data_IF_408317624134
#
_entry.id   IF_408317624134
#
_cell.length_a   1.000
_cell.length_b   1.000
_cell.length_c   1.000
_cell.angle_alpha   90.00
_cell.angle_beta   90.00
_cell.angle_gamma   90.00
#
_symmetry.space_group_name_H-M   'P 1'
#
loop_
_entity.id
_entity.type
_entity.pdbx_description
1 polymer ?
#
# COMPACT_ATOMS: atom_id res chain seq x y z
N UNK A 1 4.21 -2.29 -6.78
CA UNK A 1 3.59 -3.71 -6.19
C UNK A 1 2.50 -3.79 -4.79
N UNK A 2 1.55 -4.79 -4.55
CA UNK A 2 0.94 -4.50 -3.95
C UNK A 2 -0.48 -5.55 -3.44
N UNK A 3 -1.70 -5.21 -3.37
CA UNK A 3 -2.89 -5.88 -2.86
C UNK A 3 -3.87 -5.18 -4.03
N UNK A 4 -5.16 -4.66 -3.29
CA UNK A 4 -6.51 -4.60 -3.73
C UNK A 4 -6.69 -3.12 -4.74
N UNK A 5 -5.90 -2.38 -3.41
CA UNK A 5 -5.57 -0.94 -3.41
C UNK A 5 -4.89 -0.47 -4.94
N UNK A 6 -3.70 -1.27 -4.87
CA UNK A 6 -2.67 -1.26 -6.34
C UNK A 6 -3.47 -1.94 -7.29
N UNK A 7 -3.83 -3.23 -7.32
CA UNK A 7 -4.90 -3.75 -8.24
C UNK A 7 -5.78 -2.85 -8.83
N UNK A 8 -6.69 -2.28 -7.92
CA UNK A 8 -7.91 -1.33 -8.44
C UNK A 8 -7.73 -0.26 -9.17
N UNK A 9 -6.14 0.30 -9.05
CA UNK A 9 -6.08 1.11 -9.93
C UNK A 9 -5.70 0.93 -11.00
N UNK A 10 -5.92 0.07 -11.63
CA UNK A 10 -6.00 -0.20 -13.28
C UNK A 10 -7.02 -0.21 -13.75
N UNK A 11 -8.48 0.29 -12.76
CA UNK A 11 -9.74 0.02 -13.85
C UNK A 11 -9.74 1.25 -14.36
N UNK A 12 -10.63 1.44 -15.46
CA UNK A 12 -10.85 2.49 -15.92
C UNK A 12 -11.49 3.95 -15.47
N UNK A 13 -12.57 3.49 -14.91
CA UNK A 13 -13.14 4.40 -14.06
C UNK A 13 -12.22 4.99 -13.16
N UNK A 14 -10.92 4.80 -12.37
CA UNK A 14 -10.13 5.49 -11.79
C UNK A 14 -9.41 6.02 -12.51
N UNK A 15 -9.49 6.56 -13.92
CA UNK A 15 -8.51 7.23 -14.85
C UNK A 15 -7.16 6.45 -15.44
N UNK A 16 -7.14 5.21 -15.14
CA UNK A 16 -6.02 4.06 -15.07
C UNK A 16 -4.84 4.42 -14.64
N UNK A 17 -4.16 3.10 -15.13
CA UNK A 17 -3.28 3.25 -13.83
C UNK A 17 -1.72 4.14 -15.23
N UNK A 18 -1.55 5.21 -14.16
CA UNK A 18 -0.48 6.23 -14.82
C UNK A 18 -0.27 6.42 -16.18
N UNK A 19 -1.46 6.71 -17.12
CA UNK A 19 -1.44 7.24 -18.85
C UNK A 19 0.30 7.05 -19.12
N UNK A 20 0.84 6.87 -19.98
CA UNK A 20 1.98 7.30 -20.56
C UNK A 20 3.22 7.01 -19.75
N UNK A 21 3.73 6.55 -18.72
CA UNK A 21 4.46 6.21 -17.79
C UNK A 21 4.89 4.67 -18.07
N UNK A 22 5.98 4.64 -17.67
CA UNK A 22 6.68 3.44 -17.53
C UNK A 22 6.23 2.48 -16.46
N UNK A 23 5.42 2.28 -15.99
CA UNK A 23 5.24 1.89 -14.55
C UNK A 23 4.50 0.46 -14.67
N UNK A 24 4.23 -0.44 -14.14
CA UNK A 24 3.48 -1.62 -14.38
C UNK A 24 2.75 -1.72 -12.84
N UNK A 25 1.47 -2.20 -12.91
CA UNK A 25 0.51 -2.99 -11.88
C UNK A 25 0.81 -4.05 -11.74
N UNK A 26 1.48 -4.25 -9.93
CA UNK A 26 1.47 -5.65 -9.81
C UNK A 26 1.16 -5.95 -8.91
N UNK A 27 0.03 -5.29 -8.82
CA UNK A 27 -1.15 -5.39 -7.54
C UNK A 27 -1.74 -6.87 -7.40
N UNK A 28 -2.30 -7.56 -6.35
CA UNK A 28 -3.46 -8.77 -6.67
C UNK A 28 -4.34 -8.47 -5.52
N UNK A 29 -5.67 -8.74 -5.77
CA UNK A 29 -6.71 -8.10 -4.60
C UNK A 29 -6.61 -9.46 -3.79
N UNK A 30 -6.53 -8.76 -2.60
CA UNK A 30 -6.64 -10.02 -1.07
C UNK A 30 -5.51 -10.15 -0.72
N UNK A 31 -4.16 -9.98 -1.34
CA UNK A 31 -2.68 -10.87 -0.91
C UNK A 31 -2.47 -9.98 0.41
N UNK A 32 -1.96 -10.96 0.91
CA UNK A 32 -0.75 -10.70 2.41
C UNK A 32 0.67 -10.71 1.93
N UNK A 33 1.21 -9.38 3.03
CA UNK A 33 2.90 -9.63 2.57
C UNK A 33 3.45 -11.21 2.50
N UNK A 34 3.03 -11.93 3.20
CA UNK A 34 3.79 -13.35 2.93
C UNK A 34 3.15 -13.92 0.99
N UNK A 35 2.19 -13.96 1.09
CA UNK A 35 2.18 -14.16 -0.43
C UNK A 35 2.73 -13.46 -1.37
N UNK A 36 2.60 -12.28 -1.35
CA UNK A 36 3.03 -11.11 -2.18
C UNK A 36 4.42 -11.34 -2.10
N UNK A 37 5.15 -11.95 -0.86
CA UNK A 37 7.00 -12.08 -0.94
C UNK A 37 7.14 -13.21 -1.52
N UNK A 38 6.34 -14.55 -1.74
CA UNK A 38 6.14 -15.94 -2.68
C UNK A 38 6.56 -15.37 -3.79
N UNK A 39 5.89 -14.48 -4.83
CA UNK A 39 6.09 -13.91 -5.85
C UNK A 39 7.02 -12.92 -6.15
N UNK A 40 7.20 -12.35 -5.13
CA UNK A 40 8.49 -10.79 -5.68
C UNK A 40 9.31 -11.18 -6.14
N UNK A 41 10.25 -11.97 -6.09
CA UNK A 41 11.13 -12.49 -7.41
C UNK A 41 10.39 -12.59 -8.50
N UNK A 42 9.09 -13.50 -8.82
CA UNK A 42 8.53 -13.48 -10.75
C UNK A 42 8.27 -12.07 -10.93
N UNK A 43 7.38 -10.96 -9.88
CA UNK A 43 6.62 -10.03 -10.10
C UNK A 43 7.68 -8.54 -10.05
N UNK A 44 9.03 -8.54 -9.29
CA UNK A 44 9.63 -7.59 -9.45
C UNK A 44 11.04 -7.68 -9.92
N UNK A 45 11.61 -8.86 -9.23
CA UNK A 45 13.55 -8.87 -9.66
C UNK A 45 12.95 -9.23 -11.20
N UNK A 46 13.07 -10.29 -11.34
CA UNK A 46 13.11 -10.42 -12.93
C UNK A 46 12.52 -9.93 -14.32
N UNK A 47 11.22 -8.74 -13.32
CA UNK A 47 10.86 -7.04 -14.57
C UNK A 47 12.42 -6.54 -14.62
N UNK A 48 13.27 -6.86 -13.31
CA UNK A 48 14.21 -5.67 -13.11
C UNK A 48 14.14 -4.15 -13.58
N UNK A 49 13.12 -3.53 -12.49
CA UNK A 49 12.81 -2.17 -12.75
C UNK A 49 13.69 -1.59 -11.91
N UNK A 50 13.74 -0.34 -12.35
CA UNK A 50 14.77 0.55 -11.33
C UNK A 50 14.20 0.98 -10.06
N UNK A 51 12.64 0.95 -10.08
CA UNK A 51 12.22 0.95 -7.91
C UNK A 51 11.08 0.52 -8.37
N UNK A 52 10.65 -0.19 -7.33
CA UNK A 52 9.52 -0.93 -6.75
C UNK A 52 9.02 -0.01 -5.78
N UNK A 53 7.38 0.20 -5.62
CA UNK A 53 6.94 0.54 -4.61
C UNK A 53 5.88 -0.36 -3.76
N UNK A 54 5.84 -0.43 -2.74
CA UNK A 54 5.61 -1.84 -2.03
C UNK A 54 4.29 -1.21 -1.12
N UNK A 55 3.16 -1.47 -1.25
CA UNK A 55 2.03 -0.92 -0.75
C UNK A 55 1.36 -2.48 0.17
N UNK A 56 0.95 -2.57 1.05
CA UNK A 56 0.94 -4.28 1.83
C UNK A 56 0.99 -3.76 3.63
N UNK A 57 0.02 -5.25 3.87
CA UNK A 57 -0.04 -5.05 4.73
C UNK A 57 -1.76 -4.97 5.59
N UNK A 58 -2.26 -4.23 4.79
CA UNK A 58 -4.09 -3.99 5.32
C UNK A 58 -4.82 -5.65 5.27
N UNK A 59 -4.34 -6.59 4.71
CA UNK A 59 -5.25 -7.63 4.48
C UNK A 59 -4.53 -8.88 5.83
N UNK A 60 -2.89 -8.48 6.00
CA UNK A 60 -2.62 -9.04 7.40
C UNK A 60 -3.51 -8.81 9.04
N UNK A 61 -3.53 -7.02 8.26
CA UNK A 61 -4.07 -7.15 9.85
C UNK A 61 -5.94 -7.19 9.75
N UNK A 62 -6.39 -7.45 8.85
CA UNK A 62 -7.57 -8.13 8.79
C UNK A 62 -7.93 -9.55 8.72
N UNK A 63 -6.56 -10.04 8.92
CA UNK A 63 -6.36 -11.55 9.33
C UNK A 63 -6.75 -12.62 8.09
N UNK A 64 -7.04 -12.10 6.63
CA UNK A 64 -7.51 -12.81 5.30
C UNK A 64 -6.47 -14.18 4.94
N UNK A 65 -5.44 -14.24 5.25
CA UNK A 65 -4.65 -15.82 5.30
C UNK A 65 -4.55 -16.36 6.87
N UNK A 66 -5.11 -15.92 7.92
CA UNK A 66 -5.54 -16.50 9.63
C UNK A 66 -4.61 -15.10 9.66
N UNK A 67 -4.33 -15.73 11.46
CA UNK A 67 -3.93 -14.45 12.46
C UNK A 67 -2.31 -14.50 11.95
N UNK A 68 -1.88 -13.27 12.33
CA UNK A 68 -0.35 -12.95 12.22
C UNK A 68 -0.35 -12.08 13.12
N UNK A 69 1.37 -11.65 13.39
CA UNK A 69 1.13 -10.52 13.95
C UNK A 69 2.14 -9.54 13.47
N UNK A 70 2.14 -8.50 13.87
CA UNK A 70 2.73 -7.14 13.42
C UNK A 70 4.04 -7.47 13.06
N UNK A 71 5.08 -8.27 13.72
CA UNK A 71 6.41 -8.40 13.79
C UNK A 71 6.49 -9.16 12.25
N UNK A 72 5.34 -10.06 12.08
CA UNK A 72 5.61 -10.95 11.19
C UNK A 72 5.49 -10.04 10.05
N UNK A 73 4.36 -8.93 9.82
CA UNK A 73 3.89 -8.30 8.48
C UNK A 73 5.65 -7.25 8.21
N UNK A 74 5.52 -6.87 9.28
CA UNK A 74 7.55 -6.03 9.08
C UNK A 74 8.38 -7.21 8.55
N UNK A 75 8.63 -8.35 9.21
CA UNK A 75 10.00 -9.60 8.64
C UNK A 75 9.72 -9.49 7.31
N UNK A 76 8.14 -9.94 6.39
CA UNK A 76 7.83 -10.21 5.14
C UNK A 76 8.04 -8.43 4.45
N UNK A 77 7.78 -7.51 4.99
CA UNK A 77 7.99 -6.48 4.14
C UNK A 77 9.61 -5.92 4.01
N UNK A 78 10.40 -5.94 5.38
CA UNK A 78 11.97 -6.08 5.61
C UNK A 78 12.34 -7.57 4.34
N UNK A 79 12.28 -8.33 4.26
CA UNK A 79 12.66 -9.39 3.53
C UNK A 79 12.49 -8.90 1.85
N UNK A 80 11.31 -8.56 2.00
CA UNK A 80 11.12 -7.75 -0.14
C UNK A 80 12.03 -6.69 -0.21
N UNK A 81 12.10 -5.74 1.19
CA UNK A 81 12.89 -4.34 0.60
C UNK A 81 14.45 -5.05 0.32
N UNK A 82 14.63 -5.75 1.38
CA UNK A 82 15.99 -6.30 1.22
C UNK A 82 16.58 -7.28 -0.42
N UNK A 83 15.43 -8.13 -0.65
CA UNK A 83 15.33 -8.85 -1.93
C UNK A 83 15.97 -7.93 -2.88
N UNK A 84 14.84 -6.87 -2.83
CA UNK A 84 14.56 -5.67 -3.73
C UNK A 84 16.36 -5.13 -4.14
N UNK A 85 16.91 -4.79 -2.67
CA UNK A 85 18.15 -3.95 -2.82
C UNK A 85 19.20 -5.04 -3.04
N UNK A 86 19.35 -5.94 -3.17
CA UNK A 86 20.49 -7.19 -3.09
C UNK A 86 20.26 -7.35 -5.10
N UNK A 87 19.43 -6.50 -5.55
CA UNK A 87 18.93 -6.79 -7.42
C UNK A 87 19.40 -5.42 -7.45
N UNK A 88 19.60 -4.10 -6.75
CA UNK A 88 19.64 -2.96 -6.95
C UNK A 88 18.72 -2.44 -7.57
N UNK A 89 17.37 -2.46 -6.72
CA UNK A 89 15.93 -2.12 -7.32
C UNK A 89 15.83 -1.29 -5.82
N UNK A 90 15.93 -0.20 -6.53
CA UNK A 90 15.50 0.72 -5.55
C UNK A 90 14.22 0.33 -4.85
N UNK A 91 13.94 1.18 -3.59
CA UNK A 91 12.52 0.53 -2.72
C UNK A 91 11.82 2.09 -2.22
N UNK A 92 10.46 2.24 -2.52
CA UNK A 92 10.01 3.07 -1.83
C UNK A 92 8.71 2.50 -0.94
N UNK A 93 8.78 2.24 0.18
CA UNK A 93 8.09 1.97 1.29
C UNK A 93 6.39 2.76 1.56
N UNK A 94 5.27 2.14 1.28
CA UNK A 94 4.17 3.17 1.21
C UNK A 94 3.52 3.05 2.21
N UNK A 95 3.12 3.90 3.29
CA UNK A 95 1.99 3.26 4.31
C UNK A 95 0.71 2.70 3.83
N UNK A 96 0.19 2.38 4.85
CA UNK A 96 -1.16 1.44 4.93
C UNK A 96 -1.90 3.13 4.85
N UNK A 97 -2.81 3.23 3.77
CA UNK A 97 -4.14 3.79 3.94
C UNK A 97 -5.11 3.93 5.44
N UNK A 98 -5.81 4.96 5.91
CA UNK A 98 -6.75 4.59 7.06
C UNK A 98 -8.06 3.97 6.33
N UNK A 99 -8.84 3.64 7.32
CA UNK A 99 -9.71 2.64 6.39
C UNK A 99 -11.55 3.27 7.85
N UNK A 100 -11.94 3.11 6.88
CA UNK A 100 -13.72 4.01 7.67
C UNK A 100 -14.48 3.05 7.94
N UNK A 101 -15.58 3.20 8.81
CA UNK A 101 -17.35 2.47 8.60
C UNK A 101 -18.42 3.18 8.23
N UNK A 102 -17.68 4.23 7.75
CA UNK A 102 -19.38 5.35 7.03
C UNK A 102 -19.74 4.69 6.37
N UNK A 103 -19.65 3.81 5.63
CA UNK A 103 -20.08 3.83 4.33
C UNK A 103 -21.02 2.42 4.73
N UNK A 104 -21.93 2.13 4.22
CA UNK A 104 -23.13 0.74 4.06
C UNK A 104 -22.37 -0.85 3.07
N UNK A 105 -22.96 -1.62 3.46
CA UNK A 105 -22.59 -2.59 2.35
C UNK A 105 -23.63 -2.92 1.06
N UNK A 106 -23.84 -3.79 0.16
CA UNK A 106 -24.69 -3.63 -1.04
C UNK A 106 -25.63 -4.16 -0.32
N UNK A 107 -26.18 -4.67 1.26
CA UNK A 107 -27.08 -5.08 1.80
C UNK A 107 -27.90 -3.89 2.61
N UNK A 108 -26.86 -2.94 3.03
CA UNK A 108 -27.33 -1.40 3.86
C UNK A 108 -27.06 -2.04 5.01
N UNK A 109 -25.85 -2.94 5.32
CA UNK A 109 -25.65 -3.31 6.34
C UNK A 109 -23.94 -1.82 6.94
N UNK A 110 -24.45 -1.93 8.53
CA UNK A 110 -22.80 -0.72 8.66
C UNK A 110 -21.38 -1.64 8.73
N UNK A 111 -20.84 -1.06 7.75
CA UNK A 111 -19.06 -1.88 7.59
C UNK A 111 -18.16 -1.77 9.39
N UNK A 112 -17.48 -2.74 9.26
CA UNK A 112 -16.92 -3.04 10.30
C UNK A 112 -15.08 -3.16 9.96
N UNK A 113 -15.16 -2.33 9.23
CA UNK A 113 -13.28 -2.20 8.49
C UNK A 113 -12.53 -1.43 10.05
N UNK A 114 -12.96 -1.03 10.72
CA UNK A 114 -12.29 -0.17 11.81
C UNK A 114 -12.34 -1.31 12.55
N UNK A 115 -13.03 -2.07 13.16
CA UNK A 115 -12.66 -3.34 13.51
C UNK A 115 -12.03 -4.61 12.95
N UNK A 116 -11.95 -4.91 11.99
CA UNK A 116 -10.87 -5.63 11.02
C UNK A 116 -9.42 -4.86 10.75
N UNK A 117 -9.14 -3.94 11.24
CA UNK A 117 -8.36 -3.06 10.54
C UNK A 117 -8.25 -1.95 11.72
N UNK A 118 -8.19 -2.16 12.82
CA UNK A 118 -7.60 -0.89 13.95
C UNK A 118 -6.38 -0.25 13.55
N UNK A 119 -7.16 1.17 13.70
CA UNK A 119 -6.52 2.57 13.57
C UNK A 119 -4.95 2.53 14.57
N UNK A 120 -5.18 2.03 15.04
CA UNK A 120 -3.78 1.95 16.24
C UNK A 120 -2.59 1.03 15.45
N UNK A 121 -2.89 -0.08 15.05
CA UNK A 121 -2.96 -1.29 13.99
C UNK A 121 -1.61 -0.64 12.82
N UNK A 122 -2.29 -0.28 12.21
CA UNK A 122 -2.51 0.40 11.23
C UNK A 122 -1.24 2.03 11.39
N UNK A 123 -1.44 2.45 12.50
CA UNK A 123 -0.66 3.53 12.19
C UNK A 123 0.78 3.29 13.20
N UNK A 124 0.96 2.31 14.17
CA UNK A 124 2.34 1.08 13.98
C UNK A 124 2.87 0.98 13.09
N UNK A 125 2.16 0.00 11.95
CA UNK A 125 2.95 -0.52 11.24
C UNK A 125 3.64 1.01 9.66
N UNK A 126 2.62 2.13 10.31
CA UNK A 126 3.06 3.27 9.46
C UNK A 126 4.30 3.81 9.91
N UNK A 127 4.24 3.78 11.18
CA UNK A 127 5.16 4.39 12.11
C UNK A 127 6.76 3.34 11.73
N UNK A 128 6.69 2.15 11.90
CA UNK A 128 7.63 0.92 11.50
C UNK A 128 8.09 0.95 9.64
N UNK A 129 6.92 1.34 9.15
CA UNK A 129 7.52 1.74 7.51
C UNK A 129 8.37 2.99 7.61
N UNK A 130 8.47 3.86 8.21
CA UNK A 130 9.08 5.28 7.80
C UNK A 130 10.62 4.98 8.97
N UNK A 131 9.92 4.40 9.74
CA UNK A 131 11.74 4.21 10.48
C UNK A 131 12.62 3.38 10.26
N UNK A 132 12.34 2.04 9.00
CA UNK A 132 12.64 1.16 8.90
C UNK A 132 13.04 1.46 7.17
N UNK A 133 12.14 1.85 6.72
CA UNK A 133 12.73 3.33 5.55
C UNK A 133 14.14 4.07 5.40
N UNK A 134 14.04 5.04 6.63
CA UNK A 134 14.92 6.17 7.11
C UNK A 134 16.56 5.55 7.31
N UNK A 135 15.94 4.43 7.97
CA UNK A 135 17.23 3.26 8.44
C UNK A 135 18.38 3.19 7.39
N UNK A 136 17.18 2.48 6.49
CA UNK A 136 17.89 1.83 5.46
C UNK A 136 17.78 2.24 3.91
N UNK A 137 18.07 3.62 4.31
CA UNK A 137 18.00 4.49 2.89
C UNK A 137 16.68 4.03 1.70
N UNK A 138 15.88 3.84 2.21
CA UNK A 138 14.86 3.73 1.55
C UNK A 138 13.91 4.88 1.56
N UNK A 139 12.95 4.91 0.72
CA UNK A 139 11.92 6.35 0.17
C UNK A 139 10.79 6.25 1.00
N UNK A 140 10.17 6.74 2.15
CA UNK A 140 8.72 6.84 2.56
C UNK A 140 7.58 7.57 1.26
N UNK A 141 6.76 6.98 1.71
CA UNK A 141 6.02 7.48 0.67
C UNK A 141 4.39 7.31 1.61
N UNK A 142 3.55 8.46 2.09
CA UNK A 142 2.98 9.02 2.96
C UNK A 142 1.38 8.96 2.32
N UNK A 143 0.94 7.82 2.10
CA UNK A 143 -0.61 7.98 1.71
C UNK A 143 -1.50 7.98 2.93
N UNK A 144 -1.42 7.85 3.72
CA UNK A 144 -2.09 7.84 5.58
C UNK A 144 -2.22 9.19 5.33
N UNK A 145 -1.54 10.07 5.79
CA UNK A 145 -1.90 11.70 5.92
C UNK A 145 -3.03 12.32 5.14
N UNK A 146 -2.60 12.47 3.88
CA UNK A 146 -2.83 12.87 3.17
C UNK A 146 -4.35 12.14 2.72
N UNK A 147 -5.14 11.34 3.17
CA UNK A 147 -6.09 10.30 2.57
C UNK A 147 -6.72 9.99 4.34
N UNK A 148 -6.24 10.87 5.31
CA UNK A 148 -7.43 10.47 6.40
C UNK A 148 -7.86 11.66 7.28
N UNK A 149 -8.69 11.98 7.51
CA UNK A 149 -9.80 12.94 8.92
C UNK A 149 -9.17 13.03 9.60
N UNK A 150 -9.47 14.80 10.29
CA UNK A 150 -9.11 14.49 11.73
C UNK A 150 -9.24 13.63 12.31
N UNK A 151 -10.21 12.74 12.45
CA UNK A 151 -10.51 11.49 13.32
C UNK A 151 -9.48 10.23 13.14
N UNK A 152 -8.64 10.23 12.14
CA UNK A 152 -7.88 9.16 11.38
C UNK A 152 -8.51 8.46 10.64
N UNK A 153 -9.52 8.42 10.87
CA UNK A 153 -10.52 7.73 9.52
C UNK A 153 -9.95 8.24 7.99
N UNK A 154 -10.27 7.15 7.15
CA UNK A 154 -10.61 7.62 5.62
C UNK A 154 -11.55 8.59 4.99
N UNK A 155 -11.28 9.56 4.68
CA UNK A 155 -12.00 10.62 4.39
C UNK A 155 -13.41 10.01 2.96
N UNK A 156 -14.58 10.39 3.52
CA UNK A 156 -15.38 9.70 3.38
C UNK A 156 -15.66 9.69 1.17
N UNK A 157 -15.29 11.16 1.01
CA UNK A 157 -14.87 11.60 -0.40
C UNK A 157 -14.23 10.54 -1.12
N UNK A 158 -13.33 10.01 -0.50
CA UNK A 158 -12.09 9.44 -1.28
C UNK A 158 -12.13 7.98 -1.65
N UNK A 159 -13.16 7.45 -0.71
CA UNK A 159 -13.56 5.96 -0.89
C UNK A 159 -15.41 5.88 -1.14
N UNK A 160 -15.48 4.59 -1.68
CA UNK A 160 -16.80 4.10 -1.83
C UNK A 160 -17.24 2.49 -0.78
N UNK A 161 -16.34 2.02 0.16
CA UNK A 161 -16.57 0.99 0.87
C UNK A 161 -15.94 1.24 2.04
N UNK A 162 -15.07 2.08 2.48
CA UNK A 162 -14.37 2.33 4.05
C UNK A 162 -12.87 1.71 3.64
N UNK A 163 -12.65 1.33 2.54
CA UNK A 163 -11.46 0.69 2.78
C UNK A 163 -10.66 0.99 1.49
N UNK A 164 -11.00 0.91 0.25
CA UNK A 164 -10.85 1.24 -1.27
C UNK A 164 -11.21 2.62 -1.50
N UNK A 165 -9.85 3.22 -2.51
CA UNK A 165 -9.84 4.92 -3.02
C UNK A 165 -11.08 4.27 -4.28
N UNK A 166 -11.55 5.58 -4.36
CA UNK A 166 -12.18 5.76 -5.29
C UNK A 166 -11.31 6.41 -6.15
N UNK A 167 -11.80 6.68 -7.67
CA UNK A 167 -10.92 8.06 -8.69
C UNK A 167 -10.69 9.02 -7.84
N UNK A 168 -11.08 9.86 -6.70
CA UNK A 168 -10.91 11.30 -5.96
C UNK A 168 -9.55 10.46 -5.03
N UNK A 169 -10.05 9.49 -4.50
CA UNK A 169 -8.48 9.03 -3.54
C UNK A 169 -7.52 8.19 -4.85
N UNK A 170 -7.52 7.76 -5.54
CA UNK A 170 -5.99 7.77 -6.31
C UNK A 170 -5.78 9.11 -7.07
N UNK A 171 -6.32 9.92 -7.18
CA UNK A 171 -6.02 11.39 -8.03
C UNK A 171 -5.41 12.21 -6.66
N UNK A 172 -5.60 12.00 -5.44
CA UNK A 172 -4.58 12.45 -4.21
C UNK A 172 -3.26 11.48 -4.04
N UNK A 173 -3.41 10.46 -4.34
CA UNK A 173 -1.92 8.78 -4.29
C UNK A 173 -0.90 9.30 -5.28
N UNK A 174 -1.80 9.40 -6.39
CA UNK A 174 -1.27 9.66 -7.79
C UNK A 174 0.29 10.20 -7.42
N UNK A 175 -0.03 11.75 -7.74
CA UNK A 175 1.14 13.04 -7.73
C UNK A 175 2.15 12.60 -6.44
N UNK A 176 2.00 11.76 -5.21
CA UNK A 176 2.42 11.71 -4.13
C UNK A 176 3.89 10.21 -4.68
N UNK A 177 2.78 8.98 -5.24
CA UNK A 177 3.30 7.92 -5.66
C UNK A 177 4.94 8.13 -6.95
N UNK A 178 4.48 9.10 -7.56
CA UNK A 178 5.46 9.87 -8.79
C UNK A 178 6.09 10.68 -7.67
N UNK A 179 6.32 11.62 -7.05
CA UNK A 179 7.15 12.54 -6.37
C UNK A 179 8.18 11.53 -5.24
N UNK A 180 7.54 10.26 -4.90
CA UNK A 180 7.99 9.10 -4.34
C UNK A 180 9.50 8.52 -5.54
N UNK A 181 8.66 8.07 -6.41
CA UNK A 181 9.70 7.33 -7.21
C UNK A 181 10.83 8.41 -7.64
N UNK A 182 10.28 9.20 -8.15
CA UNK A 182 11.29 10.69 -8.73
C UNK A 182 12.59 10.55 -7.60
N UNK A 183 12.13 10.56 -6.21
CA UNK A 183 13.23 10.68 -4.82
C UNK A 183 14.19 9.12 -5.37
N UNK A 184 13.68 8.29 -5.06
CA UNK A 184 13.91 6.96 -5.12
C UNK A 184 14.77 6.82 -6.33
N UNK A 185 14.91 7.37 -7.20
CA UNK A 185 15.61 7.42 -8.61
C UNK A 185 16.73 8.20 -8.39
N UNK A 186 16.54 9.24 -7.88
CA UNK A 186 17.40 10.34 -7.85
C UNK A 186 18.44 10.12 -6.96
N UNK A 187 17.86 9.75 -5.87
CA UNK A 187 18.81 9.29 -4.56
C UNK A 187 19.94 8.55 -4.43
N UNK A 188 21.09 8.76 -4.52
CA UNK A 188 22.07 7.79 -4.52
C UNK A 188 22.59 6.82 -2.97
#
# INVERSE_FOLDING_TARGET
FGDSITDNWSKPEYGGFFPGKPYVNRGISGQTTAQMLLRFRADVIELRPKVVVILAGTNDIAGNAGPVTVDQVQDNLASMAELARSHGVKVVLASLLPVSDDKKDANGAALTRTRQRPTATIQTLNRWLAEYAAKNAHTYLDYFSPTAAASGLLRPELNDDGLHPNARGYAVMAPLAEKAIVQAVKGR
#
